data_IF_457244407507
#
_entry.id   IF_457244407507
#
_cell.length_a   1.000
_cell.length_b   1.000
_cell.length_c   1.000
_cell.angle_alpha   90.00
_cell.angle_beta   90.00
_cell.angle_gamma   90.00
#
_symmetry.space_group_name_H-M   'P 1'
#
loop_
_entity.id
_entity.type
_entity.pdbx_description
1 polymer ?
#
# COMPACT_ATOMS: atom_id res chain seq x y z
N UNK A 1 6.33 -15.21 5.75
CA UNK A 1 6.89 -14.98 6.90
C UNK A 1 5.52 -14.90 7.83
N UNK A 2 5.59 -15.72 8.91
CA UNK A 2 5.03 -15.64 9.76
C UNK A 2 5.18 -14.57 10.97
N UNK A 3 3.82 -14.03 10.79
CA UNK A 3 3.78 -12.74 12.13
C UNK A 3 2.29 -12.46 11.93
N UNK A 4 2.25 -11.07 12.38
CA UNK A 4 0.88 -10.41 13.33
C UNK A 4 0.74 -9.60 12.51
N UNK A 5 -0.66 -8.78 11.43
CA UNK A 5 -0.66 -7.96 10.76
C UNK A 5 0.05 -6.00 11.19
N UNK A 6 -0.15 -6.32 12.50
CA UNK A 6 0.18 -5.14 13.53
C UNK A 6 1.70 -4.80 13.42
N UNK A 7 2.15 -6.13 13.67
CA UNK A 7 3.70 -6.37 13.74
C UNK A 7 4.54 -6.22 12.46
N UNK A 8 3.84 -6.71 11.46
CA UNK A 8 4.63 -6.70 9.95
C UNK A 8 4.37 -4.85 9.44
N UNK A 9 3.30 -4.66 9.71
CA UNK A 9 3.33 -3.23 9.30
C UNK A 9 4.27 -2.38 10.37
N UNK A 10 3.95 -2.19 11.55
CA UNK A 10 4.77 -1.75 12.45
C UNK A 10 6.16 -1.75 12.06
N UNK A 11 6.79 -3.16 11.59
CA UNK A 11 8.02 -3.16 11.05
C UNK A 11 8.09 -2.73 10.33
N UNK A 12 7.63 -2.51 9.16
CA UNK A 12 7.41 -2.36 7.84
C UNK A 12 8.13 -0.72 7.56
N UNK A 13 6.48 0.17 8.77
CA UNK A 13 6.82 1.14 8.61
C UNK A 13 8.05 1.61 9.41
N UNK A 14 8.70 1.06 10.29
CA UNK A 14 9.91 1.41 10.80
C UNK A 14 11.30 1.27 9.70
N UNK A 15 11.37 0.52 9.34
CA UNK A 15 12.35 0.21 8.48
C UNK A 15 12.05 1.40 7.18
N UNK A 16 10.96 1.55 6.83
CA UNK A 16 11.04 2.14 5.47
C UNK A 16 11.29 3.88 5.79
N UNK A 17 10.67 4.01 6.62
CA UNK A 17 11.01 5.94 7.45
C UNK A 17 12.74 5.53 7.30
N UNK A 18 13.34 4.48 8.48
CA UNK A 18 14.92 4.72 8.88
C UNK A 18 15.82 4.75 7.75
N UNK A 19 15.14 4.17 6.89
CA UNK A 19 16.13 3.81 4.70
C UNK A 19 15.72 5.16 4.32
N UNK A 20 14.91 5.69 4.19
CA UNK A 20 14.83 6.56 3.03
C UNK A 20 15.20 8.63 4.24
N UNK A 21 14.85 9.36 3.00
CA UNK A 21 15.77 10.37 3.13
C UNK A 21 14.20 11.12 3.57
N UNK A 22 13.29 11.13 3.63
CA UNK A 22 12.07 11.72 4.25
C UNK A 22 12.41 12.73 5.83
N UNK A 23 11.57 13.91 5.68
CA UNK A 23 11.85 14.68 6.87
C UNK A 23 10.55 14.54 7.91
N UNK A 24 9.35 14.02 7.05
CA UNK A 24 8.67 13.71 8.02
C UNK A 24 7.66 12.58 7.53
N UNK A 25 7.49 11.37 8.60
CA UNK A 25 6.58 10.38 8.37
C UNK A 25 5.74 10.01 9.31
N UNK A 26 4.45 10.29 9.23
CA UNK A 26 3.01 9.66 10.31
C UNK A 26 2.69 8.62 9.68
N UNK A 27 2.59 8.02 10.93
CA UNK A 27 2.69 6.31 10.53
C UNK A 27 1.24 5.97 12.01
N UNK A 28 0.25 5.58 11.27
CA UNK A 28 -1.03 5.19 12.52
C UNK A 28 -1.74 4.18 11.93
N UNK A 29 -1.34 3.33 12.68
CA UNK A 29 -2.43 1.84 13.09
C UNK A 29 -3.34 1.68 13.76
N UNK A 30 -4.33 2.00 13.40
CA UNK A 30 -5.96 1.53 13.56
C UNK A 30 -6.50 -0.07 13.93
N UNK A 31 -5.44 -0.10 13.83
CA UNK A 31 -6.12 -1.94 13.89
C UNK A 31 -6.20 -2.49 15.14
N UNK A 32 -7.21 -2.62 15.61
CA UNK A 32 -8.18 -3.18 16.70
C UNK A 32 -7.56 -4.53 17.23
N UNK A 33 -8.06 -4.92 16.39
CA UNK A 33 -7.87 -6.79 16.41
C UNK A 33 -6.98 -7.10 15.41
N UNK A 34 -5.58 -7.46 15.99
CA UNK A 34 -4.45 -7.99 15.80
C UNK A 34 -5.12 -9.95 15.10
N UNK A 35 -4.17 -9.94 13.94
CA UNK A 35 -4.56 -11.58 13.55
C UNK A 35 -3.49 -11.91 12.61
N UNK A 36 -2.83 -13.25 12.71
CA UNK A 36 -1.60 -13.71 12.44
C UNK A 36 -1.79 -13.79 10.91
N UNK A 37 -0.93 -13.56 10.08
CA UNK A 37 -0.85 -13.22 8.52
C UNK A 37 0.34 -14.19 8.49
N UNK A 38 0.49 -14.34 7.02
CA UNK A 38 1.58 -14.44 6.06
C UNK A 38 2.04 -13.53 5.31
N UNK A 39 2.98 -13.16 5.38
CA UNK A 39 3.72 -11.94 4.23
C UNK A 39 4.74 -12.83 3.39
N UNK A 40 4.71 -12.48 2.38
CA UNK A 40 5.79 -12.56 1.21
C UNK A 40 6.73 -11.62 0.84
N UNK A 41 7.80 -11.71 0.18
CA UNK A 41 8.23 -10.37 -0.42
C UNK A 41 7.57 -9.48 -1.24
N UNK A 42 6.54 -9.75 -2.04
CA UNK A 42 6.12 -9.09 -3.26
C UNK A 42 5.05 -8.43 -2.52
N UNK A 43 4.53 -8.75 -1.70
CA UNK A 43 3.31 -8.06 0.12
C UNK A 43 4.22 -6.61 0.62
N UNK A 44 5.42 -7.01 0.53
CA UNK A 44 6.11 -6.33 1.31
C UNK A 44 6.48 -5.13 0.27
N UNK A 45 7.38 -5.40 -0.91
CA UNK A 45 7.34 -4.40 -1.64
C UNK A 45 6.11 -3.42 -2.53
N UNK A 46 5.58 -4.63 -2.53
CA UNK A 46 3.97 -3.39 -3.15
C UNK A 46 3.28 -2.06 -2.21
N UNK A 47 3.92 -2.41 -0.95
CA UNK A 47 3.22 -1.41 0.03
C UNK A 47 4.60 -0.65 0.43
N UNK A 48 5.69 -0.96 -0.24
CA UNK A 48 6.68 -0.36 -0.09
C UNK A 48 7.05 0.90 -1.38
N UNK A 49 6.50 0.23 -2.21
CA UNK A 49 5.78 0.82 -3.72
C UNK A 49 5.83 2.23 -3.64
N UNK A 50 4.32 1.97 -2.87
CA UNK A 50 3.59 2.85 -2.69
C UNK A 50 3.98 4.05 -1.88
N UNK A 51 4.87 3.89 -0.92
CA UNK A 51 5.29 4.58 0.10
C UNK A 51 6.43 5.64 -0.86
N UNK A 52 6.99 4.86 -1.50
CA UNK A 52 8.61 5.12 -2.61
C UNK A 52 7.34 6.10 -3.36
N UNK A 53 6.62 5.88 -4.10
CA UNK A 53 5.78 6.78 -5.14
C UNK A 53 5.75 7.87 -3.71
N UNK A 54 4.83 8.17 -3.30
CA UNK A 54 4.81 9.34 -2.18
C UNK A 54 5.75 10.21 -2.13
N UNK A 55 6.75 9.34 -1.44
CA UNK A 55 8.07 10.30 -0.92
C UNK A 55 8.84 11.02 -2.23
N UNK A 56 8.67 10.37 -3.27
CA UNK A 56 9.50 11.04 -4.51
C UNK A 56 8.66 12.23 -5.41
N UNK A 57 7.67 12.18 -4.79
CA UNK A 57 6.32 13.28 -5.14
C UNK A 57 6.40 14.40 -3.79
N UNK A 58 6.64 13.83 -2.25
CA UNK A 58 6.56 14.32 -1.43
C UNK A 58 7.73 14.14 -0.08
N UNK A 59 9.09 14.30 -0.30
CA UNK A 59 10.02 14.63 0.62
C UNK A 59 10.13 14.74 1.36
N UNK A 60 8.96 15.94 2.02
CA UNK A 60 8.74 16.45 2.82
C UNK A 60 7.62 15.88 3.99
N UNK A 61 6.64 15.08 3.51
CA UNK A 61 5.72 14.60 4.81
C UNK A 61 5.27 13.32 3.73
N UNK A 62 5.11 12.47 4.25
CA UNK A 62 4.21 11.39 3.53
C UNK A 62 3.44 10.72 4.95
N UNK A 63 2.36 10.03 5.02
CA UNK A 63 1.70 9.57 5.83
C UNK A 63 1.36 8.25 5.67
N UNK A 64 1.44 6.90 6.63
CA UNK A 64 0.24 5.64 6.09
C UNK A 64 -0.03 5.32 7.14
N UNK A 65 -1.62 5.00 7.27
CA UNK A 65 -2.51 4.81 7.83
C UNK A 65 -2.92 3.30 7.26
N UNK A 66 -3.53 2.52 8.80
CA UNK A 66 -3.44 0.78 8.56
C UNK A 66 -4.71 0.77 9.43
N UNK A 67 -6.39 0.30 8.72
CA UNK A 67 -7.27 -0.20 9.56
C UNK A 67 -7.50 -1.59 8.53
N UNK A 68 -8.37 -2.04 9.50
CA UNK A 68 -9.17 -3.29 9.43
C UNK A 68 -10.65 -3.35 9.68
N UNK A 69 -11.60 -3.47 8.61
CA UNK A 69 -12.47 -3.47 8.95
C UNK A 69 -13.01 -4.70 8.32
N UNK A 70 -13.95 -5.41 9.35
CA UNK A 70 -14.53 -6.92 9.01
C UNK A 70 -13.52 -7.99 8.43
N UNK A 71 -13.29 -8.30 7.01
CA UNK A 71 -12.53 -8.94 6.35
C UNK A 71 -11.55 -8.17 5.34
N UNK A 72 -11.59 -7.03 5.85
CA UNK A 72 -10.47 -6.27 4.40
C UNK A 72 -9.25 -5.61 5.45
N UNK A 73 -8.22 -5.70 4.75
CA UNK A 73 -7.32 -4.30 5.63
C UNK A 73 -7.08 -3.61 4.10
N UNK A 74 -7.24 -2.08 5.10
CA UNK A 74 -7.00 -0.83 4.26
C UNK A 74 -6.06 -0.39 4.69
N UNK A 75 -4.64 -0.21 3.26
CA UNK A 75 -3.83 1.23 3.87
C UNK A 75 -3.49 1.63 3.11
N UNK A 76 -3.92 3.62 3.67
CA UNK A 76 -4.20 4.53 3.07
C UNK A 76 -2.38 5.01 3.19
N UNK A 77 -2.10 6.04 1.92
CA UNK A 77 -0.63 6.50 1.99
C UNK A 77 -0.97 8.05 1.39
N UNK A 78 -0.64 8.67 1.94
CA UNK A 78 -1.10 10.46 1.45
C UNK A 78 0.06 11.23 1.57
N UNK A 79 0.15 11.95 0.54
CA UNK A 79 1.27 13.00 0.87
C UNK A 79 1.03 14.65 0.02
N UNK A 80 1.62 15.34 0.04
CA UNK A 80 1.62 16.81 0.37
C UNK A 80 2.10 17.12 -0.81
N UNK A 81 2.72 16.16 -1.90
CA UNK A 81 3.45 16.83 -3.35
C UNK A 81 2.69 17.17 -4.25
N UNK A 82 2.88 17.26 -5.61
CA UNK A 82 1.76 17.89 -6.38
C UNK A 82 0.48 17.34 -6.97
N UNK A 83 -0.02 15.89 -6.67
CA UNK A 83 -0.76 15.06 -6.85
C UNK A 83 -0.42 14.24 -8.30
N UNK A 84 -1.58 13.60 -9.00
CA UNK A 84 -0.59 12.92 -9.74
C UNK A 84 -1.49 13.96 -11.17
N UNK A 85 -1.15 13.30 -12.40
CA UNK A 85 -1.73 14.28 -13.50
C UNK A 85 -3.45 13.06 -13.88
N UNK A 86 -4.06 14.00 -14.40
CA UNK A 86 -5.44 13.44 -14.87
C UNK A 86 -5.36 12.18 -15.59
N UNK A 87 -4.39 12.09 -16.62
CA UNK A 87 -4.03 11.05 -17.61
C UNK A 87 -3.09 9.87 -16.47
N UNK A 88 -2.78 10.02 -15.66
CA UNK A 88 -2.25 9.29 -14.41
C UNK A 88 -3.43 8.32 -13.61
N UNK A 89 -4.51 9.56 -13.31
CA UNK A 89 -5.46 8.36 -12.39
C UNK A 89 -6.58 8.06 -13.11
N UNK A 90 -6.40 8.22 -14.66
CA UNK A 90 -7.39 7.59 -15.39
C UNK A 90 -6.34 6.07 -15.89
N UNK A 91 -5.70 5.64 -15.44
CA UNK A 91 -4.86 4.89 -15.42
C UNK A 91 -4.77 3.36 -14.62
N UNK A 92 -4.74 4.20 -13.34
CA UNK A 92 -4.76 3.42 -12.29
C UNK A 92 -5.54 2.53 -12.25
N UNK A 93 -6.01 1.28 -11.45
CA UNK A 93 -6.63 0.49 -11.60
C UNK A 93 -7.06 -0.57 -12.60
N UNK A 94 -6.55 0.10 -13.85
CA UNK A 94 -6.70 -0.91 -14.83
C UNK A 94 -5.96 -1.80 -15.21
N UNK A 95 -6.18 -2.97 -16.12
CA UNK A 95 -5.31 -3.73 -16.35
C UNK A 95 -3.87 -3.42 -16.54
N UNK A 96 -2.84 -4.23 -17.26
CA UNK A 96 -1.38 -3.71 -17.68
C UNK A 96 -2.03 -2.62 -18.78
N UNK A 97 -0.86 -1.52 -18.05
CA UNK A 97 -0.87 -0.31 -19.16
C UNK A 97 0.51 -0.23 -19.93
N UNK A 98 0.92 -0.11 -20.89
CA UNK A 98 2.49 0.33 -20.86
C UNK A 98 2.01 1.90 -20.52
N UNK A 99 3.75 1.80 -20.21
CA UNK A 99 4.19 3.18 -19.90
C UNK A 99 4.99 3.49 -20.36
N UNK A 100 5.02 3.86 -21.27
CA UNK A 100 6.27 4.29 -22.25
C UNK A 100 6.70 5.19 -21.76
N UNK A 101 8.15 6.19 -22.09
CA UNK A 101 8.09 7.11 -21.87
C UNK A 101 8.20 7.61 -20.56
N UNK A 102 7.22 7.29 -19.08
CA UNK A 102 7.34 7.12 -18.00
C UNK A 102 8.20 6.57 -17.25
N UNK A 103 9.72 7.09 -17.02
CA UNK A 103 10.68 5.84 -16.33
C UNK A 103 10.06 6.03 -15.09
N UNK A 104 10.05 5.13 -14.39
CA UNK A 104 9.88 5.50 -12.69
C UNK A 104 8.35 5.35 -12.06
N UNK A 105 7.91 6.58 -11.82
CA UNK A 105 6.69 6.64 -11.45
C UNK A 105 5.56 5.90 -11.78
N UNK A 106 5.24 5.93 -12.60
CA UNK A 106 4.07 4.52 -13.08
C UNK A 106 4.22 3.45 -13.08
N UNK A 107 5.70 3.01 -12.97
CA UNK A 107 5.63 1.61 -13.10
C UNK A 107 5.85 0.98 -11.74
N UNK A 108 5.78 1.80 -10.73
CA UNK A 108 6.02 1.35 -9.29
C UNK A 108 4.32 0.80 -9.02
N UNK A 109 3.47 1.79 -9.07
CA UNK A 109 2.26 1.62 -9.56
C UNK A 109 1.39 0.39 -10.12
N UNK A 110 1.91 0.29 -11.81
CA UNK A 110 1.47 -0.96 -12.04
C UNK A 110 1.81 -2.27 -11.34
N UNK A 111 3.07 -2.25 -10.47
CA UNK A 111 3.35 -3.36 -9.88
C UNK A 111 2.39 -3.50 -8.40
N UNK A 112 1.95 -2.58 -8.04
CA UNK A 112 0.76 -2.46 -6.94
C UNK A 112 -0.06 -3.17 -6.99
N UNK A 113 -0.93 -2.27 -8.23
CA UNK A 113 -2.17 -2.64 -9.04
C UNK A 113 -2.33 -4.42 -9.37
N UNK A 114 -0.98 -4.91 -10.00
CA UNK A 114 -1.11 -5.98 -10.36
C UNK A 114 -0.93 -7.33 -9.09
N UNK A 115 -0.10 -6.84 -8.31
CA UNK A 115 -0.06 -7.57 -7.20
C UNK A 115 -1.48 -7.82 -6.12
N UNK A 116 -1.93 -6.30 -5.43
CA UNK A 116 -3.27 -6.44 -5.48
C UNK A 116 -4.46 -7.25 -6.16
N UNK A 117 -4.73 -7.04 -7.49
CA UNK A 117 -5.74 -7.91 -8.49
C UNK A 117 -5.25 -9.58 -8.07
N UNK A 118 -3.99 -9.70 -8.04
CA UNK A 118 -3.57 -11.13 -7.42
C UNK A 118 -4.04 -11.32 -6.28
N UNK A 119 -4.16 -11.11 -5.53
CA UNK A 119 -4.82 -11.20 -3.76
C UNK A 119 -5.98 -10.36 -3.94
N UNK A 120 -7.06 -10.54 -5.05
CA UNK A 120 -8.27 -10.24 -4.99
C UNK A 120 -8.68 -8.90 -4.48
N UNK A 121 -7.40 -8.01 -3.67
CA UNK A 121 -7.77 -6.56 -3.49
C UNK A 121 -7.92 -4.97 -4.88
N UNK A 122 -7.67 -4.36 -4.43
CA UNK A 122 -8.31 -3.18 -5.22
C UNK A 122 -7.21 -1.93 -4.93
N UNK A 123 -6.73 -1.35 -6.03
CA UNK A 123 -5.74 -0.12 -5.65
C UNK A 123 -7.07 1.11 -6.26
N UNK A 124 -7.01 2.11 -5.53
CA UNK A 124 -7.28 3.52 -5.94
C UNK A 124 -6.57 5.05 -5.54
N UNK A 125 -7.10 5.84 -6.17
CA UNK A 125 -5.92 6.99 -6.02
C UNK A 125 -6.53 8.45 -6.42
N UNK A 126 -6.60 9.09 -5.99
CA UNK A 126 -7.05 10.21 -5.86
C UNK A 126 -6.33 11.76 -5.60
N UNK A 127 -6.53 12.81 -6.18
CA UNK A 127 -5.78 13.84 -5.53
C UNK A 127 -6.92 14.60 -4.15
N UNK A 128 -5.85 15.17 -3.30
CA UNK A 128 -6.49 15.54 -2.42
C UNK A 128 -7.04 17.03 -2.38
N UNK A 129 -8.24 17.16 -2.24
CA UNK A 129 -8.29 19.13 -2.45
C UNK A 129 -7.29 20.14 -1.49
N UNK A 130 -6.63 19.70 -0.48
CA UNK A 130 -5.59 20.62 -0.42
C UNK A 130 -4.38 20.49 -0.29
N UNK A 131 -4.21 19.82 -1.69
CA UNK A 131 -3.17 19.70 -2.11
C UNK A 131 -2.14 18.13 -2.02
N UNK A 132 -1.01 17.61 -3.04
CA UNK A 132 -1.24 16.11 -2.94
C UNK A 132 -2.01 15.22 -3.20
N UNK A 133 -1.53 14.38 -2.98
CA UNK A 133 -2.32 12.54 -3.50
C UNK A 133 -2.38 11.32 -2.16
N UNK A 134 -3.66 11.06 -2.65
CA UNK A 134 -4.35 9.84 -1.44
C UNK A 134 -4.36 8.64 -2.50
N UNK A 135 -3.34 7.11 -1.77
CA UNK A 135 -3.54 6.49 -2.43
C UNK A 135 -4.09 5.33 -1.39
N UNK A 136 -4.98 4.36 -1.93
CA UNK A 136 -5.75 3.50 -0.81
C UNK A 136 -5.84 1.95 -1.67
N UNK A 137 -5.33 1.11 -0.71
CA UNK A 137 -4.88 -0.06 -0.84
C UNK A 137 -5.86 -0.80 0.23
N UNK A 138 -6.25 -1.84 -0.47
CA UNK A 138 -7.42 -2.66 0.23
C UNK A 138 -7.29 -4.37 0.10
N UNK A 139 -7.20 -4.59 0.77
CA UNK A 139 -6.56 -6.49 0.75
C UNK A 139 -7.95 -6.88 1.56
N UNK A 140 -8.14 -7.97 0.77
CA UNK A 140 -9.12 -8.99 1.63
C UNK A 140 -8.20 -9.98 2.40
N UNK A 141 -8.41 -10.29 3.76
CA UNK A 141 -7.84 -10.45 5.06
C UNK A 141 -7.28 -12.31 4.56
N UNK A 142 -8.48 -12.64 3.63
CA UNK A 142 -8.66 -14.23 3.92
C UNK A 142 -7.34 -14.58 2.78
N UNK A 143 -6.97 -13.69 1.97
CA UNK A 143 -5.51 -13.74 1.26
C UNK A 143 -4.42 -13.72 1.23
N UNK A 144 -4.03 -13.29 2.58
CA UNK A 144 -3.07 -13.00 3.96
C UNK A 144 -3.13 -13.82 5.37
N UNK A 145 -4.32 -14.49 5.66
CA UNK A 145 -4.65 -14.96 6.79
C UNK A 145 -3.69 -16.36 6.95
N UNK A 146 -3.61 -16.45 8.22
CA UNK A 146 -2.93 -17.75 8.43
C UNK A 146 -3.74 -18.43 8.92
N UNK A 147 -4.91 -18.48 9.30
CA UNK A 147 -6.34 -18.71 10.40
C UNK A 147 -6.46 -19.57 9.21
N UNK A 148 -6.91 -20.67 9.20
CA UNK A 148 -7.74 -21.47 8.06
C UNK A 148 -8.48 -22.44 7.95
N UNK A 149 -7.77 -22.26 7.67
CA UNK A 149 -7.90 -23.13 7.17
C UNK A 149 -7.84 -24.21 7.41
N UNK A 150 -8.21 -24.77 7.47
CA UNK A 150 -7.98 -25.65 7.55
C UNK A 150 -8.83 -26.38 6.80
N UNK A 151 -8.96 -26.60 7.00
CA UNK A 151 -9.10 -27.54 6.50
C UNK A 151 -9.38 -28.53 6.50
N UNK A 152 -9.93 -28.22 6.69
CA UNK A 152 -9.91 -28.81 6.82
C UNK A 152 -9.98 -29.30 6.46
N UNK A 153 -10.10 -29.83 6.76
CA UNK A 153 -10.43 -30.51 6.49
C UNK A 153 -10.06 -31.24 6.65
N UNK A 154 -10.60 -31.08 7.07
CA UNK A 154 -10.30 -32.07 7.07
C UNK A 154 -10.42 -32.32 6.92
#
# INVERSE_FOLDING_TARGET
>A
VKTTISTFLNDLAKEWCATRPIVSFAYENRIEQDMPVAFDSALKQMICNVLDNALEASPQWVSLEATREADALTLVVTDTGPGFAPAMLAQIGKPYQSSKGRPGSGLGLFFVVNVARKLGGTVTARNREQGGALVQLTLPLAAISLEEETPHGD
#
